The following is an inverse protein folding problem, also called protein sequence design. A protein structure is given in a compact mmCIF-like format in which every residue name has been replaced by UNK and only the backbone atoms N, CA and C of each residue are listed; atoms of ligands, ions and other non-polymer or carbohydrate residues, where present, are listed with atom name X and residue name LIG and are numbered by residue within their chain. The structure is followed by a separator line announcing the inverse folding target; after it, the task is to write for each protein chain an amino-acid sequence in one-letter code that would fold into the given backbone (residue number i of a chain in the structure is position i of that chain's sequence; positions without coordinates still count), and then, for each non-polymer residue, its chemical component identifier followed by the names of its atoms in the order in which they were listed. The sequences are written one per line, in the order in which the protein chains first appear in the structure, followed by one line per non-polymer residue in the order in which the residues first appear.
data_IF_673913713650
#
_entry.id   IF_673913713650
#
_cell.length_a   1.000
_cell.length_b   1.000
_cell.length_c   1.000
_cell.angle_alpha   90.00
_cell.angle_beta   90.00
_cell.angle_gamma   90.00
#
_symmetry.space_group_name_H-M   'P 1'
#
loop_
_entity.id
_entity.type
_entity.pdbx_description
1 polymer ?
#
# COMPACT_ATOMS: atom_id res chain seq x y z
N UNK A 1 4.44 -5.54 22.84
CA UNK A 1 5.04 -7.24 21.92
C UNK A 1 3.85 -7.40 21.29
N UNK A 2 3.50 -6.91 20.01
CA UNK A 2 2.82 -7.95 18.89
C UNK A 2 3.77 -7.57 17.74
N UNK A 3 4.94 -8.21 17.36
CA UNK A 3 5.59 -8.62 16.34
C UNK A 3 4.63 -8.95 15.35
N UNK A 4 3.95 -8.13 14.61
CA UNK A 4 4.14 -8.41 13.23
C UNK A 4 5.06 -8.57 12.02
N UNK A 5 6.05 -9.85 12.55
CA UNK A 5 6.86 -10.55 10.82
C UNK A 5 5.57 -11.07 9.99
N UNK A 6 5.29 -10.22 8.98
CA UNK A 6 5.02 -11.03 7.77
C UNK A 6 5.71 -10.34 6.74
N UNK A 7 6.83 -11.22 6.14
CA UNK A 7 7.01 -11.41 4.98
C UNK A 7 7.51 -10.72 4.40
N UNK A 8 9.15 -10.39 4.36
CA UNK A 8 10.35 -9.92 3.47
C UNK A 8 10.07 -11.10 2.33
N UNK A 9 9.00 -10.90 0.99
CA UNK A 9 8.91 -11.44 -0.10
C UNK A 9 9.91 -11.08 -0.71
N UNK A 10 11.17 -11.80 -0.29
CA UNK A 10 12.50 -12.34 -1.64
C UNK A 10 11.45 -12.23 -2.87
N UNK A 11 11.31 -11.13 -3.80
CA UNK A 11 11.68 -11.48 -5.23
C UNK A 11 12.89 -12.00 -5.60
N UNK A 12 12.83 -13.31 -5.64
CA UNK A 12 14.08 -13.63 -6.29
C UNK A 12 14.17 -13.78 -7.71
N UNK A 13 15.56 -13.01 -7.68
CA UNK A 13 15.43 -12.72 -9.28
C UNK A 13 16.32 -13.81 -10.23
N UNK A 14 15.01 -14.43 -10.65
CA UNK A 14 15.08 -15.44 -10.93
C UNK A 14 14.32 -14.29 -12.96
N UNK A 15 15.05 -14.22 -13.84
CA UNK A 15 15.88 -14.81 -14.65
C UNK A 15 16.72 -14.49 -15.08
N UNK A 16 17.75 -14.79 -15.93
CA UNK A 16 18.80 -14.67 -16.23
C UNK A 16 18.26 -15.06 -18.10
N UNK A 17 17.01 -14.56 -18.38
CA UNK A 17 16.69 -14.78 -20.11
C UNK A 17 17.02 -13.43 -20.44
N UNK A 18 18.31 -13.90 -21.46
CA UNK A 18 18.57 -12.71 -22.36
C UNK A 18 17.15 -12.13 -22.96
N UNK A 19 16.87 -10.71 -22.43
CA UNK A 19 15.57 -10.43 -22.87
C UNK A 19 14.76 -10.87 -24.11
N UNK A 20 13.82 -11.67 -24.31
CA UNK A 20 13.32 -11.83 -25.87
C UNK A 20 12.97 -10.40 -26.12
N UNK A 21 13.41 -9.85 -26.51
CA UNK A 21 12.78 -9.06 -27.36
C UNK A 21 11.42 -9.30 -27.35
N UNK A 22 10.63 -7.39 -27.55
CA UNK A 22 9.60 -7.14 -27.35
C UNK A 22 8.57 -7.71 -28.77
N UNK A 23 7.34 -8.45 -28.63
CA UNK A 23 7.14 -8.85 -30.47
C UNK A 23 7.08 -7.80 -30.90
N UNK A 24 6.46 -6.54 -30.50
CA UNK A 24 6.71 -5.13 -31.49
C UNK A 24 8.28 -5.08 -32.22
N UNK A 25 9.02 -5.32 -31.30
CA UNK A 25 10.21 -4.79 -31.83
C UNK A 25 10.66 -6.06 -32.75
N UNK A 26 10.92 -7.39 -32.65
CA UNK A 26 10.96 -8.80 -33.21
C UNK A 26 10.34 -8.29 -34.17
N UNK A 27 8.88 -7.86 -34.61
CA UNK A 27 8.31 -7.44 -35.85
C UNK A 27 9.61 -6.84 -36.96
N UNK A 28 9.65 -5.12 -36.51
CA UNK A 28 10.16 -4.31 -36.90
C UNK A 28 11.76 -5.02 -37.50
N UNK A 29 12.59 -5.32 -36.24
CA UNK A 29 13.30 -6.38 -36.91
C UNK A 29 13.42 -6.79 -38.02
N UNK A 30 12.12 -8.44 -38.05
CA UNK A 30 12.01 -9.02 -39.01
C UNK A 30 12.14 -8.58 -40.74
N UNK A 31 11.19 -7.40 -40.26
CA UNK A 31 10.79 -6.47 -41.79
C UNK A 31 12.21 -5.62 -42.23
N UNK A 32 13.17 -4.91 -41.07
CA UNK A 32 14.16 -4.59 -41.33
C UNK A 32 15.36 -5.17 -42.05
N UNK A 33 15.23 -6.88 -41.78
CA UNK A 33 16.20 -7.70 -41.88
C UNK A 33 15.40 -8.11 -43.68
N UNK A 34 14.96 -8.61 -43.86
CA UNK A 34 13.70 -8.73 -45.16
C UNK A 34 14.31 -7.73 -46.03
N UNK A 35 14.37 -6.31 -45.89
CA UNK A 35 15.12 -5.51 -46.39
C UNK A 35 16.39 -5.68 -47.06
N UNK A 36 17.20 -6.18 -45.61
CA UNK A 36 18.70 -6.04 -45.74
C UNK A 36 19.06 -7.05 -47.29
N UNK A 37 18.30 -8.10 -46.71
CA UNK A 37 18.44 -9.29 -47.98
C UNK A 37 18.02 -8.89 -49.50
N UNK A 38 17.26 -7.89 -49.66
CA UNK A 38 16.67 -7.43 -50.82
C UNK A 38 18.08 -6.42 -51.76
N UNK A 39 18.52 -5.42 -50.64
CA UNK A 39 19.74 -5.04 -50.89
C UNK A 39 21.12 -5.48 -51.02
N UNK A 40 20.96 -6.62 -50.01
CA UNK A 40 22.18 -7.61 -50.42
C UNK A 40 22.36 -7.96 -51.59
N UNK A 41 21.23 -8.86 -52.02
CA UNK A 41 20.78 -9.50 -53.25
C UNK A 41 21.11 -8.56 -54.51
N UNK A 42 20.69 -7.36 -54.04
CA UNK A 42 20.71 -6.42 -55.19
C UNK A 42 22.40 -5.51 -55.63
N UNK A 43 22.70 -5.23 -54.39
CA UNK A 43 24.05 -4.59 -54.71
C UNK A 43 25.32 -4.64 -53.81
N UNK A 44 24.68 -6.41 -53.50
CA UNK A 44 26.53 -7.35 -52.11
C UNK A 44 25.86 -7.01 -50.91
N UNK A 45 26.74 -7.60 -49.76
CA UNK A 45 26.68 -7.50 -48.28
C UNK A 45 27.42 -5.58 -48.01
N UNK A 46 28.10 -5.28 -48.66
CA UNK A 46 29.55 -4.29 -48.77
C UNK A 46 28.29 -2.65 -48.10
N UNK A 47 26.76 -2.89 -48.68
CA UNK A 47 25.96 -1.86 -48.60
C UNK A 47 25.97 -1.67 -47.33
N UNK A 48 25.23 -2.91 -46.53
CA UNK A 48 24.86 -2.91 -44.80
C UNK A 48 26.20 -3.02 -44.30
N UNK A 49 26.77 -3.61 -44.49
CA UNK A 49 27.92 -4.06 -43.49
C UNK A 49 28.16 -2.55 -42.05
N UNK A 50 28.18 -1.66 -42.80
CA UNK A 50 28.37 -0.52 -41.57
C UNK A 50 26.64 -0.21 -40.67
N UNK A 51 25.81 -0.47 -41.72
CA UNK A 51 24.68 0.09 -41.33
C UNK A 51 23.71 -0.76 -40.50
N UNK A 52 24.22 -2.54 -40.37
CA UNK A 52 23.56 -3.21 -39.76
C UNK A 52 23.88 -3.30 -38.47
N UNK A 53 25.15 -2.91 -37.50
CA UNK A 53 25.77 -2.28 -36.20
C UNK A 53 24.56 -1.35 -35.39
N UNK A 54 24.21 -0.34 -36.63
CA UNK A 54 23.80 0.75 -35.96
C UNK A 54 22.37 0.48 -36.10
N UNK A 55 21.68 -0.26 -36.52
CA UNK A 55 20.12 -0.77 -36.55
C UNK A 55 20.01 -1.39 -35.77
N UNK A 56 21.16 -2.37 -35.00
CA UNK A 56 20.99 -3.34 -34.10
C UNK A 56 20.91 -2.41 -33.00
N UNK A 57 21.81 -1.76 -32.76
CA UNK A 57 21.97 -0.99 -31.94
C UNK A 57 20.77 -0.29 -31.50
N UNK A 58 20.11 0.54 -32.85
CA UNK A 58 18.84 1.13 -32.66
C UNK A 58 17.67 0.39 -32.06
N UNK A 59 17.65 -1.22 -32.47
CA UNK A 59 16.25 -2.09 -32.22
C UNK A 59 16.82 -2.38 -30.27
N UNK A 60 18.06 -2.70 -30.10
CA UNK A 60 18.54 -2.83 -29.14
C UNK A 60 17.86 -1.90 -28.01
N UNK A 61 18.40 -0.57 -28.21
CA UNK A 61 18.06 0.51 -27.27
C UNK A 61 16.48 1.00 -27.56
N UNK A 62 15.82 0.38 -28.23
CA UNK A 62 14.09 0.97 -28.38
C UNK A 62 13.58 -0.61 -27.61
N UNK A 63 14.57 -1.49 -27.53
CA UNK A 63 13.81 -2.74 -26.33
C UNK A 63 14.01 -2.39 -24.82
N UNK A 64 15.30 -2.09 -25.05
CA UNK A 64 15.70 -1.79 -23.45
C UNK A 64 14.23 -0.66 -22.78
N UNK A 65 14.18 0.59 -23.65
CA UNK A 65 13.17 1.66 -23.37
C UNK A 65 11.92 1.18 -23.34
N UNK A 66 11.09 0.09 -24.17
CA UNK A 66 9.95 -0.30 -24.49
C UNK A 66 10.36 -1.29 -22.75
N UNK A 67 11.07 -2.07 -22.38
CA UNK A 67 11.23 -2.78 -21.26
C UNK A 67 11.12 -2.16 -20.10
N UNK A 68 11.82 -0.63 -19.74
CA UNK A 68 11.76 0.16 -18.44
C UNK A 68 10.50 0.63 -18.20
N UNK A 69 9.69 1.31 -20.13
CA UNK A 69 8.41 2.15 -19.52
C UNK A 69 7.84 0.79 -19.09
N UNK A 70 7.48 -0.27 -19.44
CA UNK A 70 6.77 -1.70 -18.89
C UNK A 70 7.10 -1.97 -17.62
N UNK A 71 8.11 -1.91 -16.91
CA UNK A 71 8.66 -1.75 -15.26
C UNK A 71 7.93 -0.54 -14.63
N UNK A 72 7.97 0.66 -15.27
CA UNK A 72 7.38 2.08 -14.58
C UNK A 72 5.86 1.75 -14.42
N UNK A 73 5.16 1.36 -15.29
CA UNK A 73 3.92 0.85 -15.67
C UNK A 73 3.18 -0.08 -14.73
N UNK A 74 4.00 -0.94 -14.58
CA UNK A 74 3.65 -1.41 -13.34
C UNK A 74 3.89 -1.16 -12.19
N UNK A 75 4.99 -0.11 -11.73
CA UNK A 75 5.25 0.25 -10.56
C UNK A 75 3.98 1.51 -10.61
N UNK A 76 3.92 2.29 -11.35
CA UNK A 76 2.74 2.82 -11.32
C UNK A 76 1.32 2.63 -10.75
N UNK A 77 0.83 1.35 -11.07
CA UNK A 77 -0.39 0.70 -10.93
C UNK A 77 -0.59 0.16 -9.43
N UNK A 78 0.86 -0.73 -9.20
CA UNK A 78 1.18 -0.94 -7.52
C UNK A 78 0.70 0.42 -6.10
N UNK A 79 1.31 1.70 -7.16
CA UNK A 79 1.45 2.74 -6.52
C UNK A 79 -0.18 2.88 -6.27
N UNK A 80 -0.63 3.09 -7.60
CA UNK A 80 -2.27 3.62 -7.57
C UNK A 80 -2.91 2.50 -6.56
N UNK A 81 -2.83 1.31 -6.19
CA UNK A 81 -3.07 0.30 -5.76
C UNK A 81 -2.89 0.54 -3.95
N UNK A 82 -1.98 0.98 -3.37
CA UNK A 82 -1.53 1.28 -2.11
C UNK A 82 -2.40 2.43 -1.86
N UNK A 83 -2.67 3.28 -2.71
CA UNK A 83 -3.10 4.70 -2.48
C UNK A 83 -4.48 4.41 -2.07
N UNK A 84 -5.00 4.09 -3.30
CA UNK A 84 -7.03 3.22 -2.73
C UNK A 84 -7.12 2.49 -1.38
N UNK A 85 -6.12 1.81 -1.16
CA UNK A 85 -6.28 0.85 0.20
C UNK A 85 -6.19 2.32 1.67
N UNK A 86 -4.71 3.06 1.58
CA UNK A 86 -4.72 3.61 2.03
C UNK A 86 -6.05 5.03 2.42
N UNK A 87 -6.52 5.16 1.46
CA UNK A 87 -8.17 6.14 1.48
C UNK A 87 -9.16 5.04 2.01
N UNK A 88 -9.33 4.14 1.85
CA UNK A 88 -10.13 3.10 2.15
C UNK A 88 -10.07 3.30 3.45
N UNK A 89 -8.99 2.52 4.17
CA UNK A 89 -8.38 2.52 5.36
C UNK A 89 -8.37 4.27 6.17
N UNK A 90 -7.92 5.14 5.76
CA UNK A 90 -8.27 6.47 6.10
C UNK A 90 -9.87 6.97 6.45
N UNK A 91 -10.72 6.65 5.55
CA UNK A 91 -12.20 6.93 5.28
C UNK A 91 -13.03 5.88 6.74
N UNK A 92 -12.62 4.74 6.69
CA UNK A 92 -12.88 4.22 7.77
C UNK A 92 -12.52 4.80 9.30
N UNK A 93 -11.31 4.54 9.20
CA UNK A 93 -10.98 5.16 11.00
C UNK A 93 -11.56 6.99 11.19
N UNK A 94 -11.90 7.71 10.00
CA UNK A 94 -12.28 9.03 10.49
C UNK A 94 -13.81 8.60 10.71
N UNK A 95 -14.52 7.89 10.08
CA UNK A 95 -16.22 6.98 10.28
C UNK A 95 -15.94 7.17 11.95
N UNK A 96 -15.05 5.53 12.59
CA UNK A 96 -14.98 5.46 13.58
C UNK A 96 -14.83 6.71 14.81
N UNK A 97 -13.91 7.54 14.09
CA UNK A 97 -13.71 8.75 15.38
C UNK A 97 -14.70 9.83 15.45
N UNK A 98 -15.41 9.69 13.81
CA UNK A 98 -16.86 10.80 14.26
C UNK A 98 -17.66 10.12 15.45
N UNK A 99 -17.85 8.82 15.12
CA UNK A 99 -19.17 8.18 15.77
C UNK A 99 -18.77 8.02 17.63
N UNK A 100 -17.66 8.00 17.95
CA UNK A 100 -16.76 8.17 19.43
C UNK A 100 -17.24 9.18 19.81
N UNK A 101 -16.69 10.57 18.89
CA UNK A 101 -16.65 11.64 19.35
C UNK A 101 -18.78 12.05 19.53
N UNK A 102 -19.36 11.57 18.72
CA UNK A 102 -21.10 11.69 18.68
C UNK A 102 -21.33 11.04 20.15
N UNK A 103 -21.31 9.93 20.09
CA UNK A 103 -20.93 9.22 21.87
C UNK A 103 -20.49 9.50 23.06
N UNK A 104 -19.36 10.87 22.82
CA UNK A 104 -18.99 10.85 23.97
C UNK A 104 -19.75 12.44 24.39
N UNK A 105 -20.32 13.23 23.25
CA UNK A 105 -21.27 13.96 23.71
C UNK A 105 -22.31 13.78 23.63
N UNK A 106 -22.97 12.88 23.26
CA UNK A 106 -24.12 12.38 23.57
C UNK A 106 -24.27 11.46 24.79
N UNK A 107 -23.11 11.23 25.47
CA UNK A 107 -23.30 10.94 27.00
C UNK A 107 -22.80 12.06 27.80
N UNK A 108 -22.13 13.20 27.49
CA UNK A 108 -22.09 14.11 28.29
C UNK A 108 -23.47 15.06 28.47
N UNK A 109 -24.00 15.10 27.31
CA UNK A 109 -25.54 15.82 27.50
C UNK A 109 -26.88 15.35 28.62
N UNK A 110 -26.45 13.18 28.18
CA UNK A 110 -27.38 12.69 29.44
C UNK A 110 -26.20 12.50 30.45
N UNK A 111 -26.07 13.85 31.32
CA UNK A 111 -25.40 13.42 32.59
C UNK A 111 -26.96 13.38 33.48
N UNK A 112 -26.74 12.81 34.96
CA UNK A 112 -27.89 12.33 35.41
C UNK A 112 -28.63 13.13 36.29
N UNK A 113 -29.80 13.25 36.07
CA UNK A 113 -30.77 14.57 36.13
C UNK A 113 -30.52 15.16 37.48
N UNK A 114 -29.95 16.24 37.37
CA UNK A 114 -29.92 17.10 38.87
C UNK A 114 -31.38 17.63 39.30
N UNK A 115 -31.78 17.01 40.34
CA UNK A 115 -32.85 17.27 41.82
C UNK A 115 -33.70 17.88 41.23
N UNK A 116 -34.98 17.23 41.69
CA UNK A 116 -35.16 17.21 42.85
C UNK A 116 -36.82 16.90 43.37
N UNK A 117 -36.96 16.15 44.33
CA UNK A 117 -38.01 15.63 45.40
C UNK A 117 -37.80 14.32 45.45
N UNK A 118 -38.75 13.57 46.24
CA UNK A 118 -38.35 13.87 47.87
C UNK A 118 -37.82 12.89 49.26
N UNK A 119 -37.51 12.62 49.91
CA UNK A 119 -37.39 12.47 51.45
C UNK A 119 -37.46 10.92 51.39
N UNK A 120 -36.91 10.69 52.79
CA UNK A 120 -36.57 9.38 53.24
C UNK A 120 -35.98 8.68 52.83
N UNK A 121 -34.38 8.39 53.28
CA UNK A 121 -33.87 7.10 54.52
C UNK A 121 -32.49 8.15 55.32
N UNK A 122 -32.44 8.82 56.15
CA UNK A 122 -31.92 8.81 57.14
C UNK A 122 -32.04 8.50 58.21
N UNK A 123 -31.22 7.83 58.87
CA UNK A 123 -31.42 7.65 60.16
C UNK A 123 -29.84 7.87 61.05
N UNK A 124 -29.40 8.67 61.35
CA UNK A 124 -28.69 9.15 62.77
C UNK A 124 -27.60 8.28 62.93
N UNK A 125 -26.19 8.18 61.86
CA UNK A 125 -24.87 8.18 62.42
C UNK A 125 -24.53 9.52 63.62
N UNK A 126 -25.32 9.22 64.52
CA UNK A 126 -24.55 10.16 65.84
C UNK A 126 -25.11 9.11 67.31
N UNK A 127 -24.35 8.23 67.28
CA UNK A 127 -24.07 7.52 68.89
C UNK A 127 -23.00 6.97 68.96
N UNK A 128 -21.22 7.46 69.38
CA UNK A 128 -20.74 6.78 68.98
C UNK A 128 -20.13 6.29 70.82
N UNK A 129 -20.43 4.95 71.03
CA UNK A 129 -20.44 4.56 72.76
C UNK A 129 -19.20 4.41 73.16
N UNK A 130 -18.68 4.88 74.55
CA UNK A 130 -18.08 4.59 75.54
C UNK A 130 -17.75 3.50 76.19
N UNK A 131 -17.04 2.85 75.96
CA UNK A 131 -16.76 1.59 76.76
C UNK A 131 -15.68 1.86 77.40
N UNK A 132 -15.88 2.10 78.89
CA UNK A 132 -14.54 1.70 79.66
C UNK A 132 -14.29 0.04 80.03
N UNK A 133 -13.13 -0.79 79.81
CA UNK A 133 -12.68 -1.50 80.48
C UNK A 133 -12.02 -0.96 81.49
N UNK A 134 -11.33 -1.66 82.41
CA UNK A 134 -11.62 -2.81 83.29
C UNK A 134 -11.73 -3.40 84.73
N UNK A 135 -12.00 -4.66 85.22
CA UNK A 135 -11.40 -4.79 86.68
C UNK A 135 -12.82 -4.86 87.53
N UNK A 136 -13.70 -5.25 87.74
CA UNK A 136 -13.78 -5.63 89.47
C UNK A 136 -14.16 -6.80 89.75
N UNK A 137 -14.09 -7.94 90.86
CA UNK A 137 -14.27 -9.15 91.24
C UNK A 137 -14.54 -10.09 90.21
#
# INVERSE_FOLDING_TARGET
MMDLQIDEVVYQDDYGSGSVMSERVSGMANSIYREFERLIRSYDEEVVKELMPLVVNVLENLDAVLTENQEHEVELELLKEDNEQLITQYEREKALRKQAEEVSEGGRLRGPPAHSSCLSVWPMLMFQPPHPNPSAF
#
